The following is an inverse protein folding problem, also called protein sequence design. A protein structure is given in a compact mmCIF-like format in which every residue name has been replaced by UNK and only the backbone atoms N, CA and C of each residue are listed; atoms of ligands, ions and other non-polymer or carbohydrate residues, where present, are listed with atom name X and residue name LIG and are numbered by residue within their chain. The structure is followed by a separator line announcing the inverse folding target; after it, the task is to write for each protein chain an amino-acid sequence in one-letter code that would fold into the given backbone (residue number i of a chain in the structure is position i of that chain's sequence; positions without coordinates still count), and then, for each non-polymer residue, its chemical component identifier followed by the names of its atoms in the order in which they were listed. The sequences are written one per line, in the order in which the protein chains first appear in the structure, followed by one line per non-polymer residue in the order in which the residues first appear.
data_IF_817930902377
#
_entry.id   IF_817930902377
#
_cell.length_a   1.000
_cell.length_b   1.000
_cell.length_c   1.000
_cell.angle_alpha   90.00
_cell.angle_beta   90.00
_cell.angle_gamma   90.00
#
_symmetry.space_group_name_H-M   'P 1'
#
loop_
_entity.id
_entity.type
_entity.pdbx_description
1 polymer ?
#
# COMPACT_ATOMS: atom_id res chain seq x y z
N UNK A 1 -1.18 10.01 14.13
CA UNK A 1 -1.51 11.20 13.49
C UNK A 1 0.11 11.40 12.86
N UNK A 2 1.01 11.35 13.75
CA UNK A 2 2.38 12.15 13.55
C UNK A 2 3.50 11.47 12.19
N UNK A 3 2.57 10.01 11.90
CA UNK A 3 3.38 9.15 11.13
C UNK A 3 2.82 8.93 9.76
N UNK A 4 1.79 9.56 9.54
CA UNK A 4 1.24 9.35 8.26
C UNK A 4 0.35 7.70 8.32
N UNK A 5 0.50 7.58 6.91
CA UNK A 5 0.17 6.57 6.61
C UNK A 5 0.89 4.67 7.18
N UNK A 6 1.79 5.52 8.00
CA UNK A 6 2.44 4.61 8.79
C UNK A 6 2.19 3.89 10.16
N UNK A 7 1.20 5.12 10.43
CA UNK A 7 0.89 5.32 11.62
C UNK A 7 -0.87 4.44 11.13
N UNK A 8 -1.71 5.61 10.78
CA UNK A 8 -3.11 5.37 9.94
C UNK A 8 -3.58 5.32 8.49
N UNK A 9 -3.93 4.57 8.45
CA UNK A 9 -4.72 5.04 6.63
C UNK A 9 -5.33 5.88 6.54
N UNK A 10 -6.10 6.40 7.88
CA UNK A 10 -6.93 7.25 7.50
C UNK A 10 -7.31 8.26 8.71
N UNK A 11 -6.66 9.61 8.71
CA UNK A 11 -6.85 10.61 9.45
C UNK A 11 -7.76 11.12 10.45
N UNK A 12 -8.06 10.31 11.24
CA UNK A 12 -9.44 10.51 12.00
C UNK A 12 -9.60 11.66 13.34
N UNK A 13 -10.60 12.23 12.83
CA UNK A 13 -10.46 13.13 14.00
C UNK A 13 -11.33 12.44 15.00
N UNK A 14 -10.57 12.44 16.29
CA UNK A 14 -10.99 12.02 18.07
C UNK A 14 -11.46 13.47 18.01
N UNK A 15 -12.52 13.43 19.30
CA UNK A 15 -12.38 14.66 19.90
C UNK A 15 -12.44 14.36 21.45
N UNK A 16 -12.55 15.78 21.96
CA UNK A 16 -12.63 16.14 23.33
C UNK A 16 -14.02 15.12 23.99
N UNK A 17 -14.75 15.14 23.21
CA UNK A 17 -16.24 14.28 23.53
C UNK A 17 -16.23 13.19 23.59
N UNK A 18 -15.29 12.65 22.61
CA UNK A 18 -14.93 11.49 22.66
C UNK A 18 -14.23 10.87 24.01
N UNK A 19 -13.32 11.67 24.54
CA UNK A 19 -12.40 11.33 25.59
C UNK A 19 -13.33 11.53 26.81
N UNK A 20 -14.39 12.27 27.54
CA UNK A 20 -14.98 12.49 28.16
C UNK A 20 -16.40 11.25 27.87
N UNK A 21 -16.72 10.66 27.38
CA UNK A 21 -17.50 9.80 27.16
C UNK A 21 -16.56 8.59 28.07
N UNK A 22 -15.49 8.22 27.30
CA UNK A 22 -14.72 7.20 27.84
C UNK A 22 -14.23 6.97 29.20
N UNK A 23 -13.97 8.39 29.62
CA UNK A 23 -13.82 8.40 31.28
C UNK A 23 -15.37 8.21 32.06
N UNK A 24 -15.96 8.50 31.72
CA UNK A 24 -17.58 8.46 32.33
C UNK A 24 -17.87 6.88 32.02
N UNK A 25 -17.69 6.07 31.15
CA UNK A 25 -17.96 4.52 30.57
C UNK A 25 -17.21 4.00 31.82
N UNK A 26 -15.69 4.57 32.40
CA UNK A 26 -14.83 3.88 32.80
C UNK A 26 -15.09 3.86 33.81
N UNK A 27 -15.26 5.26 34.49
CA UNK A 27 -16.11 5.51 35.73
C UNK A 27 -17.08 4.19 36.73
N UNK A 28 -18.19 4.48 35.36
CA UNK A 28 -19.67 3.75 35.64
C UNK A 28 -19.10 2.25 36.31
N UNK A 29 -17.74 1.59 34.93
CA UNK A 29 -17.89 0.28 35.25
C UNK A 29 -16.88 -0.39 36.43
N UNK A 30 -16.08 0.97 37.00
CA UNK A 30 -14.89 0.71 38.16
C UNK A 30 -16.20 0.75 38.88
N UNK A 31 -17.34 1.73 39.27
CA UNK A 31 -17.83 1.73 40.46
C UNK A 31 -18.93 0.48 40.60
N UNK A 32 -19.27 -0.02 39.53
CA UNK A 32 -20.40 -1.06 39.35
C UNK A 32 -19.52 -2.21 39.54
N UNK A 33 -18.48 -2.95 39.26
CA UNK A 33 -18.03 -4.31 39.16
C UNK A 33 -16.80 -4.17 39.99
N UNK A 34 -16.98 -5.24 41.26
CA UNK A 34 -15.71 -5.54 41.60
C UNK A 34 -14.48 -6.00 41.08
N UNK A 35 -14.51 -6.70 40.00
CA UNK A 35 -13.58 -7.23 39.24
C UNK A 35 -13.49 -6.33 37.80
N UNK A 36 -12.60 -5.74 37.32
CA UNK A 36 -12.52 -4.83 36.40
C UNK A 36 -12.78 -5.44 34.64
N UNK A 37 -13.82 -5.42 34.06
CA UNK A 37 -14.39 -5.68 33.11
C UNK A 37 -13.71 -5.35 32.05
N UNK A 38 -12.23 -5.87 31.65
CA UNK A 38 -11.28 -5.86 30.73
C UNK A 38 -12.09 -5.86 29.32
N UNK A 39 -12.79 -6.81 29.13
CA UNK A 39 -13.09 -6.58 27.58
C UNK A 39 -14.64 -6.05 27.18
N UNK A 40 -15.24 -5.77 28.10
CA UNK A 40 -16.33 -5.33 28.25
C UNK A 40 -15.81 -3.33 27.80
N UNK A 41 -14.99 -3.21 28.85
CA UNK A 41 -13.98 -1.75 28.39
C UNK A 41 -13.43 -1.60 26.56
N UNK A 42 -12.70 -2.46 26.67
CA UNK A 42 -12.08 -2.67 25.54
C UNK A 42 -13.02 -2.74 24.30
N UNK A 43 -14.39 -3.01 24.18
CA UNK A 43 -15.06 -3.23 23.53
C UNK A 43 -16.11 -1.85 22.99
N UNK A 44 -16.37 -1.39 24.71
CA UNK A 44 -17.15 0.35 24.66
C UNK A 44 -16.04 1.47 24.29
N UNK A 45 -14.85 1.40 24.41
CA UNK A 45 -14.09 2.35 24.47
C UNK A 45 -13.83 2.54 22.96
N UNK A 46 -12.62 1.49 22.23
CA UNK A 46 -12.51 1.33 21.30
C UNK A 46 -13.55 1.13 20.16
N UNK A 47 -14.42 -0.08 20.33
CA UNK A 47 -15.18 -0.76 19.08
C UNK A 47 -16.21 0.50 19.04
N UNK A 48 -17.23 0.53 19.89
CA UNK A 48 -18.33 1.28 20.28
C UNK A 48 -18.28 2.74 19.98
N UNK A 49 -17.11 3.83 20.76
CA UNK A 49 -17.33 5.02 20.88
C UNK A 49 -16.04 5.49 20.02
N UNK A 50 -14.57 5.42 19.83
CA UNK A 50 -13.79 5.15 19.06
C UNK A 50 -13.97 4.80 17.60
N UNK A 51 -14.24 4.00 17.82
CA UNK A 51 -14.54 2.87 16.37
C UNK A 51 -15.73 3.41 15.77
N UNK A 52 -16.52 4.22 16.54
CA UNK A 52 -17.96 4.75 15.33
C UNK A 52 -17.50 5.34 14.34
N UNK A 53 -15.86 6.34 14.73
CA UNK A 53 -15.27 7.19 13.58
C UNK A 53 -14.48 6.42 12.90
N UNK A 54 -13.79 5.13 13.50
CA UNK A 54 -12.93 4.29 12.76
C UNK A 54 -13.54 3.85 11.37
N UNK A 55 -13.19 3.42 9.88
CA UNK A 55 -14.23 3.04 8.90
C UNK A 55 -12.87 2.03 8.66
N UNK A 56 -11.91 2.05 8.49
CA UNK A 56 -11.16 1.04 7.87
C UNK A 56 -10.68 -0.02 8.98
N UNK A 57 -10.60 -1.01 8.42
CA UNK A 57 -10.75 -2.44 9.16
C UNK A 57 -9.22 -2.93 9.31
N UNK A 58 -8.30 -2.45 8.92
CA UNK A 58 -6.82 -2.18 9.50
C UNK A 58 -6.45 -1.53 10.74
N UNK A 59 -7.40 -0.13 10.12
CA UNK A 59 -7.05 0.90 11.50
C UNK A 59 -7.90 0.25 12.77
N UNK A 60 -8.83 -0.16 12.84
CA UNK A 60 -9.58 -0.66 13.96
C UNK A 60 -8.96 -1.78 14.43
N UNK A 61 -8.22 -2.54 13.40
CA UNK A 61 -7.57 -3.95 14.05
C UNK A 61 -5.77 -3.30 14.92
N UNK A 62 -5.61 -1.81 14.69
CA UNK A 62 -4.42 -0.87 15.00
C UNK A 62 -5.15 -0.52 16.49
N UNK A 63 -5.90 0.12 16.36
CA UNK A 63 -6.79 0.64 17.80
C UNK A 63 -7.23 -0.28 18.54
N UNK A 64 -7.38 -1.77 18.09
CA UNK A 64 -7.47 -3.00 18.98
C UNK A 64 -6.48 -3.46 19.71
N UNK A 65 -5.11 -3.46 18.81
CA UNK A 65 -3.75 -3.37 19.27
C UNK A 65 -3.17 -2.78 20.86
N UNK A 66 -3.93 -1.35 20.28
CA UNK A 66 -3.03 -0.06 21.38
C UNK A 66 -4.03 -0.47 22.62
N UNK A 67 -5.40 -0.62 22.41
CA UNK A 67 -6.00 -0.84 23.44
C UNK A 67 -5.68 -1.47 24.65
N UNK A 68 -5.90 -3.02 23.68
CA UNK A 68 -5.53 -4.27 24.64
C UNK A 68 -3.99 -3.93 25.08
N UNK A 69 -3.08 -3.10 24.88
CA UNK A 69 -1.95 -3.20 25.49
C UNK A 69 -2.17 -2.07 26.55
N UNK A 70 -2.95 -1.53 27.08
CA UNK A 70 -3.36 -0.40 27.64
C UNK A 70 -4.88 -0.59 29.08
N UNK A 71 -5.40 -1.59 28.21
CA UNK A 71 -6.23 -2.18 29.26
C UNK A 71 -6.01 -3.51 29.73
N UNK A 72 -5.33 -4.15 30.78
CA UNK A 72 -4.78 -5.09 30.91
C UNK A 72 -4.67 -5.31 32.44
N UNK A 73 -4.49 -6.27 33.40
CA UNK A 73 -4.64 -6.14 34.29
C UNK A 73 -3.09 -6.28 34.70
N UNK A 74 -2.04 -6.32 33.99
CA UNK A 74 -0.48 -5.98 33.84
C UNK A 74 -0.14 -4.70 34.65
N UNK A 75 -1.25 -3.74 34.20
CA UNK A 75 -1.24 -2.09 34.17
C UNK A 75 -1.61 -2.00 35.73
N UNK A 76 -2.31 -2.69 36.51
CA UNK A 76 -2.27 -2.43 37.55
C UNK A 76 -1.36 -3.29 39.12
N UNK A 77 -1.07 -3.94 38.07
CA UNK A 77 -0.44 -5.28 38.83
C UNK A 77 1.16 -4.84 39.17
N UNK A 78 1.86 -4.57 37.70
CA UNK A 78 3.37 -4.70 37.39
C UNK A 78 3.72 -3.26 37.62
N UNK A 79 4.14 -2.83 38.91
CA UNK A 79 5.37 -1.44 39.39
C UNK A 79 6.10 -1.19 37.91
N UNK A 80 5.73 0.00 37.35
CA UNK A 80 6.45 0.97 36.35
C UNK A 80 6.37 0.07 35.33
N UNK A 81 5.37 -0.54 35.06
CA UNK A 81 4.63 -1.14 33.42
C UNK A 81 5.58 -0.86 32.72
N UNK A 82 6.12 -0.63 31.71
CA UNK A 82 6.30 -0.44 30.21
C UNK A 82 5.52 -0.01 29.52
N UNK A 83 5.45 1.35 28.93
CA UNK A 83 3.83 1.44 28.31
C UNK A 83 4.44 1.08 26.17
N UNK A 84 5.79 0.80 26.37
CA UNK A 84 6.28 1.03 24.90
C UNK A 84 7.60 0.58 24.47
N UNK A 85 8.44 0.25 23.61
CA UNK A 85 9.75 0.25 23.76
C UNK A 85 10.75 1.16 24.34
N UNK A 86 10.35 2.44 25.08
CA UNK A 86 10.45 3.26 25.16
C UNK A 86 10.96 3.49 26.55
N UNK A 87 12.03 3.90 26.93
CA UNK A 87 12.59 3.65 28.87
C UNK A 87 11.73 4.74 29.26
N UNK A 88 11.14 6.03 29.08
CA UNK A 88 10.79 7.29 29.54
C UNK A 88 8.88 6.74 30.02
N UNK A 89 8.89 5.90 29.01
CA UNK A 89 6.86 5.61 29.13
C UNK A 89 6.72 4.50 29.96
N UNK A 90 6.04 4.58 31.30
CA UNK A 90 5.88 3.41 32.05
C UNK A 90 4.60 4.00 32.84
N UNK A 91 4.04 3.16 33.49
CA UNK A 91 2.81 3.48 34.04
C UNK A 91 3.12 4.03 35.55
N UNK A 92 3.29 5.03 35.81
CA UNK A 92 3.74 5.40 37.33
C UNK A 92 2.80 4.91 38.61
N UNK A 93 3.85 5.12 39.50
CA UNK A 93 3.46 4.43 41.13
C UNK A 93 1.87 4.94 41.11
N UNK A 94 1.01 4.27 42.20
CA UNK A 94 -0.25 5.08 42.80
C UNK A 94 0.24 5.79 43.55
N UNK A 95 -0.53 6.92 43.12
CA UNK A 95 -0.39 8.40 44.04
C UNK A 95 -1.66 9.68 43.87
N UNK A 96 -1.18 10.57 44.36
CA UNK A 96 -2.53 11.90 44.04
C UNK A 96 -1.90 12.53 42.34
N UNK A 97 -2.66 12.83 42.29
CA UNK A 97 -2.90 13.39 40.59
C UNK A 97 -1.63 14.45 40.36
N UNK A 98 -1.32 15.15 41.54
CA UNK A 98 0.05 16.27 41.67
C UNK A 98 1.40 15.03 41.05
N UNK A 99 1.05 13.24 41.41
CA UNK A 99 2.07 13.02 41.04
C UNK A 99 2.33 12.76 39.96
N UNK A 100 1.37 12.26 39.20
CA UNK A 100 0.93 11.90 37.71
C UNK A 100 1.41 13.39 36.59
N UNK A 101 1.18 14.09 37.13
CA UNK A 101 1.49 15.64 36.50
C UNK A 101 2.79 15.77 36.54
N UNK A 102 3.54 15.78 37.64
CA UNK A 102 4.89 15.66 37.70
C UNK A 102 5.70 14.85 37.32
N UNK A 103 5.42 13.66 36.90
CA UNK A 103 5.93 12.69 35.84
C UNK A 103 5.92 13.21 34.13
N UNK A 104 4.56 13.22 34.20
CA UNK A 104 4.65 14.00 32.89
C UNK A 104 5.35 14.82 32.52
N UNK A 105 5.66 16.26 33.23
CA UNK A 105 6.39 17.03 33.14
C UNK A 105 7.73 16.53 32.92
N UNK A 106 8.56 15.46 33.40
CA UNK A 106 9.79 15.12 33.18
C UNK A 106 9.81 14.34 31.72
N UNK A 107 8.73 14.23 31.19
CA UNK A 107 9.32 13.71 29.72
C UNK A 107 9.68 14.68 28.67
N UNK A 108 10.36 13.69 27.29
CA UNK A 108 10.64 14.60 27.27
C UNK A 108 9.81 15.13 26.37
N UNK A 109 10.07 16.69 25.48
CA UNK A 109 9.68 17.39 24.76
C UNK A 109 9.20 16.73 23.52
N UNK A 110 9.88 16.03 22.76
CA UNK A 110 9.95 15.66 21.40
C UNK A 110 9.73 14.04 22.20
N UNK A 111 9.02 13.28 21.65
CA UNK A 111 8.26 11.72 21.76
C UNK A 111 9.32 10.99 20.73
N UNK A 112 9.92 9.96 21.64
CA UNK A 112 10.65 9.19 20.34
C UNK A 112 10.09 8.34 19.52
N UNK A 113 9.97 7.97 18.45
CA UNK A 113 9.00 6.44 18.13
C UNK A 113 8.88 5.57 18.26
N UNK A 114 9.35 5.08 19.18
CA UNK A 114 9.38 4.16 20.29
C UNK A 114 8.07 3.92 21.21
N UNK A 115 7.92 4.82 21.56
CA UNK A 115 6.52 5.46 21.97
C UNK A 115 5.58 5.04 21.85
N UNK A 116 5.10 5.23 20.07
CA UNK A 116 4.05 5.30 19.44
C UNK A 116 4.17 3.30 18.96
N UNK A 117 4.92 2.28 19.33
CA UNK A 117 5.54 1.36 19.11
C UNK A 117 6.10 1.23 17.50
N UNK A 118 6.49 2.47 17.35
CA UNK A 118 7.04 2.64 15.63
C UNK A 118 8.61 2.52 15.55
N UNK A 119 9.13 2.21 14.53
CA UNK A 119 10.38 2.18 14.34
C UNK A 119 11.28 3.45 13.85
N UNK A 120 12.49 3.56 14.18
CA UNK A 120 12.65 5.42 13.60
C UNK A 120 12.67 5.48 12.49
N UNK A 121 13.01 4.86 11.13
CA UNK A 121 12.59 4.90 10.29
C UNK A 121 11.25 5.68 9.51
N UNK A 122 10.17 5.22 10.33
CA UNK A 122 9.13 6.33 10.32
C UNK A 122 9.03 7.33 10.20
N UNK A 123 9.69 7.96 11.37
CA UNK A 123 9.69 8.89 11.51
C UNK A 123 10.47 9.90 10.37
N UNK A 124 11.86 9.05 10.09
CA UNK A 124 12.73 9.74 8.80
C UNK A 124 11.38 9.68 7.51
N UNK A 125 10.72 8.66 7.63
CA UNK A 125 9.74 9.05 6.45
C UNK A 125 9.07 9.71 6.23
N UNK A 126 8.37 10.24 7.46
CA UNK A 126 7.28 11.01 7.47
C UNK A 126 8.15 12.40 7.75
N UNK A 127 8.90 12.79 8.34
CA UNK A 127 10.09 13.94 7.69
C UNK A 127 9.99 14.30 6.14
N UNK A 128 10.68 13.02 5.36
CA UNK A 128 10.78 13.36 4.16
C UNK A 128 9.76 14.09 3.17
N UNK A 129 8.28 13.20 3.46
CA UNK A 129 7.13 13.69 3.15
C UNK A 129 6.56 14.88 3.58
N UNK A 130 6.46 14.89 4.51
CA UNK A 130 6.34 16.33 4.95
C UNK A 130 6.91 17.62 4.17
N UNK A 131 8.41 17.78 4.37
CA UNK A 131 9.48 18.09 3.36
C UNK A 131 8.71 18.12 2.00
N UNK A 132 8.40 17.17 1.42
CA UNK A 132 8.01 17.07 -0.11
C UNK A 132 6.61 18.01 -0.11
N UNK A 133 5.86 17.85 0.82
CA UNK A 133 4.70 18.73 0.70
C UNK A 133 5.17 20.17 0.64
N UNK A 134 5.70 20.24 1.63
CA UNK A 134 6.35 21.66 1.57
C UNK A 134 6.95 22.61 0.48
N UNK A 135 7.67 21.57 -0.36
CA UNK A 135 8.75 21.93 -1.10
C UNK A 135 7.58 22.14 -2.58
N UNK A 136 6.58 21.18 -2.33
CA UNK A 136 5.81 21.28 -3.62
C UNK A 136 4.63 22.15 -3.60
N UNK A 137 3.99 22.75 -2.17
CA UNK A 137 3.49 24.20 -1.91
C UNK A 137 4.14 24.86 -2.20
N UNK A 138 5.55 25.58 -2.02
CA UNK A 138 6.34 26.23 -2.26
C UNK A 138 6.43 26.27 -3.70
N UNK A 139 6.41 25.45 -4.85
CA UNK A 139 6.48 25.33 -6.21
C UNK A 139 4.93 26.11 -6.44
N UNK A 140 3.79 25.78 -6.28
CA UNK A 140 2.45 25.68 -6.64
C UNK A 140 2.61 26.88 -6.17
N UNK A 141 3.21 28.19 -5.46
CA UNK A 141 3.24 29.66 -5.70
C UNK A 141 4.00 30.15 -5.86
N UNK A 142 5.00 29.94 -7.10
CA UNK A 142 5.34 30.39 -7.52
C UNK A 142 4.65 30.66 -9.33
N UNK A 143 4.42 32.34 -9.26
CA UNK A 143 3.63 32.05 -10.26
C UNK A 143 4.31 31.79 -11.67
N UNK A 144 3.74 30.60 -12.29
CA UNK A 144 4.17 30.15 -13.85
C UNK A 144 3.59 31.43 -14.76
N UNK A 145 4.71 32.72 -14.43
CA UNK A 145 4.81 33.76 -14.77
C UNK A 145 4.41 33.08 -16.33
N UNK A 146 3.14 33.54 -16.90
CA UNK A 146 3.35 34.04 -18.32
C UNK A 146 4.07 35.09 -19.11
N UNK A 147 5.52 34.32 -18.52
CA UNK A 147 6.64 35.23 -19.57
C UNK A 147 6.12 35.41 -20.99
N UNK A 148 5.47 36.88 -21.30
CA UNK A 148 5.56 36.94 -23.06
C UNK A 148 6.99 36.61 -23.51
N UNK A 149 7.30 35.40 -24.11
CA UNK A 149 8.90 34.93 -24.17
C UNK A 149 9.07 33.86 -24.13
N UNK A 150 7.78 32.47 -24.51
CA UNK A 150 7.94 31.45 -24.02
C UNK A 150 8.68 30.21 -24.91
N UNK A 151 10.14 30.84 -25.00
CA UNK A 151 10.87 29.96 -26.03
C UNK A 151 11.31 28.58 -24.63
N UNK A 152 11.87 29.11 -24.33
CA UNK A 152 12.27 28.07 -23.22
C UNK A 152 11.66 27.08 -22.46
N UNK A 153 10.14 27.33 -22.25
CA UNK A 153 9.32 26.28 -21.94
C UNK A 153 9.07 25.36 -22.89
N UNK A 154 8.99 26.18 -23.99
CA UNK A 154 8.27 24.90 -25.18
C UNK A 154 9.32 24.69 -25.72
N UNK A 155 10.47 24.52 -25.36
CA UNK A 155 11.08 23.64 -25.73
C UNK A 155 11.78 22.77 -25.67
N UNK A 156 11.24 23.13 -23.76
CA UNK A 156 11.83 21.70 -22.65
C UNK A 156 10.38 20.47 -23.04
N UNK A 157 9.74 20.85 -22.91
CA UNK A 157 8.37 20.46 -23.09
C UNK A 157 8.59 19.62 -24.63
N UNK A 158 8.59 20.45 -25.85
CA UNK A 158 8.91 19.77 -26.99
C UNK A 158 10.10 18.18 -26.83
N UNK A 159 11.34 18.71 -26.13
CA UNK A 159 11.93 18.00 -25.88
C UNK A 159 11.82 16.63 -25.04
N UNK A 160 10.77 16.56 -23.90
CA UNK A 160 10.17 15.33 -23.30
C UNK A 160 9.30 15.35 -24.32
N UNK A 161 8.25 15.65 -24.76
CA UNK A 161 7.22 14.80 -26.44
C UNK A 161 8.02 13.60 -26.72
N UNK A 162 9.45 14.35 -27.17
CA UNK A 162 10.40 13.38 -28.24
C UNK A 162 10.62 12.30 -27.59
N UNK A 163 10.87 12.43 -25.76
CA UNK A 163 11.64 11.46 -25.41
C UNK A 163 9.87 10.50 -25.01
N UNK A 164 8.94 10.79 -24.74
CA UNK A 164 7.89 10.42 -24.67
C UNK A 164 7.38 9.49 -25.41
N UNK A 165 7.52 9.90 -26.92
CA UNK A 165 7.48 9.35 -28.16
C UNK A 165 8.20 7.80 -28.24
N UNK A 166 9.31 8.32 -27.78
CA UNK A 166 10.75 7.13 -28.14
C UNK A 166 9.83 6.06 -27.26
N UNK A 167 10.12 6.77 -25.90
CA UNK A 167 9.78 5.34 -24.59
C UNK A 167 8.51 4.72 -24.68
N UNK A 168 7.43 5.26 -24.76
CA UNK A 168 6.08 4.66 -24.52
C UNK A 168 5.52 3.75 -25.89
N UNK A 169 5.39 2.34 -25.81
CA UNK A 169 5.09 1.30 -26.58
C UNK A 169 3.83 1.60 -27.43
N UNK A 170 4.19 1.21 -28.26
CA UNK A 170 2.28 0.89 -29.36
C UNK A 170 1.55 0.46 -28.71
N UNK A 171 0.55 0.84 -29.39
CA UNK A 171 -1.07 -0.17 -28.59
C UNK A 171 -0.51 -1.72 -29.43
N UNK A 172 -1.23 -2.63 -28.82
CA UNK A 172 -1.62 -3.88 -29.19
C UNK A 172 -2.73 -4.06 -30.09
N UNK A 173 -2.25 -4.87 -31.16
CA UNK A 173 -3.69 -5.64 -31.96
C UNK A 173 -4.12 -6.55 -31.26
N UNK A 174 -5.56 -6.08 -30.92
CA UNK A 174 -5.80 -7.06 -29.93
C UNK A 174 -6.43 -8.41 -30.66
N UNK A 175 -7.46 -7.73 -32.09
CA UNK A 175 -7.86 -8.89 -32.93
C UNK A 175 -6.86 -10.32 -33.19
N UNK A 176 -5.34 -9.87 -33.87
CA UNK A 176 -4.10 -10.87 -33.86
C UNK A 176 -4.01 -11.61 -32.64
N UNK A 177 -3.74 -10.88 -31.29
CA UNK A 177 -3.66 -11.54 -29.78
C UNK A 177 -4.57 -12.39 -29.84
N UNK A 178 -5.87 -11.95 -30.10
CA UNK A 178 -7.26 -12.95 -29.51
C UNK A 178 -6.93 -14.13 -30.84
N UNK A 179 -6.57 -13.50 -31.94
CA UNK A 179 -6.95 -14.94 -32.94
C UNK A 179 -5.46 -15.87 -31.99
N UNK A 180 -4.46 -15.36 -31.75
CA UNK A 180 -3.33 -16.31 -31.41
C UNK A 180 -3.66 -17.13 -29.93
N UNK A 181 -4.47 -16.05 -29.56
CA UNK A 181 -4.36 -17.05 -27.77
C UNK A 181 -5.93 -17.95 -27.87
N UNK A 182 -6.48 -18.37 -28.97
CA UNK A 182 -7.89 -19.22 -29.28
C UNK A 182 -6.58 -20.81 -29.12
N UNK A 183 -5.55 -20.70 -30.13
CA UNK A 183 -4.99 -21.92 -30.12
C UNK A 183 -4.16 -22.33 -28.54
N UNK A 184 -4.17 -21.27 -27.83
CA UNK A 184 -3.62 -22.05 -26.63
C UNK A 184 -4.13 -22.58 -25.86
N UNK A 185 -3.66 -23.80 -25.12
CA UNK A 185 -4.26 -24.30 -23.38
C UNK A 185 -4.25 -23.92 -22.50
N UNK A 186 -3.54 -22.87 -22.23
CA UNK A 186 -3.96 -21.81 -21.06
C UNK A 186 -5.34 -22.02 -21.10
N UNK A 187 -6.08 -21.38 -19.42
CA UNK A 187 -7.27 -21.71 -18.74
C UNK A 187 -8.10 -19.93 -19.39
N UNK A 188 -9.19 -20.33 -20.00
CA UNK A 188 -10.38 -18.92 -20.61
C UNK A 188 -10.44 -18.23 -19.79
N UNK A 189 -10.31 -18.79 -18.36
CA UNK A 189 -10.35 -17.25 -17.27
C UNK A 189 -9.16 -16.45 -17.37
N UNK A 190 -7.71 -16.90 -17.53
CA UNK A 190 -6.60 -16.08 -17.27
C UNK A 190 -6.61 -15.30 -18.95
N UNK A 191 -7.06 -16.05 -20.13
CA UNK A 191 -6.71 -15.28 -21.70
C UNK A 191 -8.02 -14.40 -21.43
N UNK A 192 -8.66 -14.45 -20.84
CA UNK A 192 -9.79 -13.24 -20.62
C UNK A 192 -9.27 -11.42 -19.63
N UNK A 193 -8.58 -11.98 -18.32
CA UNK A 193 -7.56 -11.12 -18.07
C UNK A 193 -6.77 -10.76 -19.12
N UNK A 194 -5.96 -10.64 -19.34
CA UNK A 194 -5.16 -10.94 -20.39
C UNK A 194 -5.81 -9.35 -21.45
N UNK A 195 -6.42 -10.25 -22.17
CA UNK A 195 -6.86 -9.24 -22.88
C UNK A 195 -7.44 -7.59 -22.35
N UNK A 196 -8.54 -8.43 -21.34
CA UNK A 196 -8.83 -7.29 -20.57
C UNK A 196 -7.83 -6.05 -20.09
N UNK A 197 -6.69 -6.58 -19.88
CA UNK A 197 -5.56 -5.70 -19.37
C UNK A 197 -4.89 -5.08 -20.26
N UNK A 198 -4.92 -5.80 -21.88
CA UNK A 198 -3.74 -5.12 -23.07
C UNK A 198 -5.25 -4.13 -23.38
N UNK A 199 -6.35 -3.82 -23.32
CA UNK A 199 -7.65 -3.11 -23.78
C UNK A 199 -7.75 -2.08 -22.99
N UNK A 200 -7.14 -1.94 -21.27
CA UNK A 200 -6.81 -0.80 -20.73
C UNK A 200 -5.48 -0.34 -20.65
N UNK A 201 -4.81 -0.83 -21.45
CA UNK A 201 -3.55 -0.63 -21.67
C UNK A 201 -3.86 0.30 -23.11
N UNK A 202 -4.50 -0.55 -24.25
CA UNK A 202 -4.67 0.20 -25.47
C UNK A 202 -5.63 2.29 -25.10
N UNK A 203 -6.19 1.84 -24.24
CA UNK A 203 -6.85 3.12 -23.74
C UNK A 203 -6.08 4.23 -23.58
N UNK A 204 -4.90 3.69 -22.66
CA UNK A 204 -4.13 4.61 -21.72
C UNK A 204 -2.93 5.17 -22.92
N UNK A 205 -2.65 4.45 -24.16
CA UNK A 205 -1.79 4.25 -24.56
C UNK A 205 -2.20 5.08 -25.86
N UNK A 206 -3.19 5.09 -26.41
CA UNK A 206 -3.94 5.71 -27.17
C UNK A 206 -3.79 7.24 -26.75
N UNK A 207 -4.66 7.36 -25.54
CA UNK A 207 -5.06 8.85 -25.04
C UNK A 207 -3.54 9.69 -24.49
N UNK A 208 -2.24 8.72 -25.03
CA UNK A 208 -1.10 9.63 -24.19
C UNK A 208 -0.77 9.80 -25.43
N UNK A 209 -0.14 8.99 -26.64
CA UNK A 209 -0.25 9.26 -27.69
C UNK A 209 -1.16 10.61 -29.02
N UNK A 210 -2.35 10.65 -28.56
CA UNK A 210 -3.16 11.93 -28.85
C UNK A 210 -2.87 12.95 -28.17
N UNK A 211 -2.82 13.18 -26.64
CA UNK A 211 -2.12 13.80 -26.26
C UNK A 211 -1.06 14.66 -26.59
N UNK A 212 0.09 13.92 -26.75
CA UNK A 212 1.42 14.32 -27.15
C UNK A 212 1.26 14.58 -28.80
N UNK A 213 1.11 14.21 -29.25
CA UNK A 213 0.93 14.94 -30.94
C UNK A 213 -0.04 16.14 -31.29
N UNK A 214 -1.74 16.31 -29.89
CA UNK A 214 -2.04 17.60 -29.63
C UNK A 214 -1.28 18.43 -29.55
N UNK A 215 -0.42 18.11 -28.09
CA UNK A 215 0.68 19.57 -27.37
C UNK A 215 1.52 19.79 -28.44
N UNK A 216 2.11 18.92 -29.49
CA UNK A 216 3.11 19.22 -30.17
C UNK A 216 2.85 20.23 -31.18
N UNK A 217 1.27 19.95 -31.87
CA UNK A 217 1.00 20.58 -32.57
C UNK A 217 0.77 22.11 -31.75
N UNK A 218 0.41 22.22 -30.65
CA UNK A 218 -0.54 23.11 -30.10
C UNK A 218 0.61 23.75 -29.70
N UNK A 219 1.78 24.01 -29.77
CA UNK A 219 3.09 24.58 -29.34
C UNK A 219 3.13 25.36 -30.41
N UNK A 220 3.55 23.97 -31.63
CA UNK A 220 3.74 24.98 -33.10
C UNK A 220 2.89 25.88 -33.68
N UNK A 221 1.87 26.30 -32.84
CA UNK A 221 0.70 27.32 -33.00
C UNK A 221 -0.49 26.43 -34.39
N UNK A 222 0.25 25.19 -34.72
CA UNK A 222 -0.88 24.26 -35.20
C UNK A 222 -2.84 23.99 -35.15
N UNK A 223 -2.97 23.70 -34.00
CA UNK A 223 -3.76 23.62 -32.80
C UNK A 223 -4.33 24.39 -31.87
N UNK A 224 -5.22 25.03 -31.70
CA UNK A 224 -5.14 25.41 -30.04
C UNK A 224 -4.91 24.55 -28.96
N UNK A 225 -4.65 25.45 -28.38
CA UNK A 225 -4.27 24.55 -27.08
C UNK A 225 -5.46 24.52 -25.98
N UNK A 226 -6.65 23.23 -25.91
CA UNK A 226 -7.72 23.70 -24.62
C UNK A 226 -7.62 23.96 -23.50
N UNK A 227 -7.70 24.10 -22.55
CA UNK A 227 -7.71 24.01 -20.99
C UNK A 227 -7.15 22.59 -20.79
N UNK A 228 -7.77 21.47 -21.34
CA UNK A 228 -7.07 19.80 -21.06
C UNK A 228 -5.76 19.69 -21.22
N UNK A 229 -5.46 20.82 -22.44
CA UNK A 229 -3.87 20.38 -23.13
C UNK A 229 -3.11 20.70 -22.57
N UNK A 230 -3.35 22.37 -22.06
CA UNK A 230 -3.03 23.06 -20.97
C UNK A 230 -2.44 22.57 -19.58
N UNK A 231 -3.35 21.90 -19.30
CA UNK A 231 -3.30 21.26 -17.69
C UNK A 231 -2.32 19.81 -18.07
N UNK A 232 -2.46 19.04 -19.45
CA UNK A 232 -1.04 18.30 -19.52
C UNK A 232 0.56 19.00 -19.76
N UNK A 233 0.24 19.97 -20.26
CA UNK A 233 1.77 20.93 -20.55
C UNK A 233 1.99 21.42 -19.15
N UNK A 234 1.64 21.81 -18.01
CA UNK A 234 1.61 22.15 -17.04
C UNK A 234 2.47 20.95 -16.35
N UNK A 235 1.50 20.03 -16.19
CA UNK A 235 1.94 18.60 -15.39
C UNK A 235 3.54 18.02 -16.05
N UNK A 236 3.84 18.26 -17.25
CA UNK A 236 4.56 18.37 -18.24
C UNK A 236 6.09 18.63 -17.74
N UNK A 237 5.89 20.40 -17.10
CA UNK A 237 7.04 21.10 -17.07
C UNK A 237 7.32 20.68 -15.23
N UNK A 238 6.32 20.49 -14.79
CA UNK A 238 6.90 20.17 -13.02
C UNK A 238 7.12 18.86 -13.27
N UNK A 239 7.31 17.76 -14.58
CA UNK A 239 7.81 16.67 -14.20
C UNK A 239 6.92 15.61 -13.71
N UNK A 240 5.66 16.01 -13.32
CA UNK A 240 4.51 15.14 -13.35
C UNK A 240 3.84 14.76 -13.91
N UNK A 241 3.17 13.53 -13.63
CA UNK A 241 1.97 12.79 -14.81
C UNK A 241 0.47 13.31 -14.93
N UNK A 242 0.38 13.74 -15.99
CA UNK A 242 -0.95 13.83 -16.08
C UNK A 242 -2.62 13.54 -15.60
N UNK A 243 -3.08 14.06 -15.09
CA UNK A 243 -4.30 13.50 -14.00
C UNK A 243 -5.25 12.48 -15.49
N UNK A 244 -4.99 13.22 -16.62
CA UNK A 244 -5.96 12.52 -17.56
C UNK A 244 -5.20 11.34 -17.91
N UNK A 245 -3.94 10.77 -17.55
CA UNK A 245 -3.19 9.32 -17.72
C UNK A 245 -3.50 8.83 -16.52
N UNK A 246 -3.88 8.73 -15.39
CA UNK A 246 -4.27 8.44 -14.26
C UNK A 246 -4.55 7.47 -13.97
N UNK A 247 -5.64 7.04 -15.06
CA UNK A 247 -6.51 6.47 -15.15
C UNK A 247 -6.48 4.93 -15.18
N UNK A 248 -5.59 4.49 -15.80
CA UNK A 248 -4.93 3.29 -15.96
C UNK A 248 -4.92 2.14 -14.64
N UNK A 249 -4.07 2.98 -13.89
CA UNK A 249 -3.08 1.97 -12.52
C UNK A 249 -2.71 3.64 -11.69
N UNK A 250 -3.07 3.43 -10.26
CA UNK A 250 -2.82 4.53 -9.07
C UNK A 250 -1.02 4.10 -9.27
N UNK A 251 -0.90 5.54 -9.06
CA UNK A 251 1.10 5.76 -8.87
C UNK A 251 0.78 6.91 -8.53
N UNK A 252 1.96 7.27 -7.43
CA UNK A 252 2.68 8.67 -7.41
C UNK A 252 4.70 8.91 -7.88
N UNK A 253 4.40 8.26 -8.42
CA UNK A 253 5.86 8.54 -9.42
C UNK A 253 5.67 9.56 -10.16
N UNK A 254 6.84 10.14 -9.99
CA UNK A 254 7.39 11.41 -11.29
C UNK A 254 6.77 10.87 -12.64
N UNK A 255 6.98 11.71 -13.90
CA UNK A 255 6.73 11.28 -14.71
C UNK A 255 7.90 10.04 -15.57
N UNK A 256 8.76 10.49 -15.03
CA UNK A 256 10.16 9.52 -15.78
C UNK A 256 10.49 8.35 -15.21
N UNK A 257 10.34 8.11 -13.91
CA UNK A 257 9.96 6.96 -13.55
C UNK A 257 8.53 6.16 -13.64
N UNK A 258 7.49 6.70 -14.12
CA UNK A 258 6.45 6.63 -14.46
C UNK A 258 6.21 5.87 -15.94
N UNK A 259 7.15 6.77 -16.72
CA UNK A 259 7.29 5.65 -18.18
C UNK A 259 7.96 4.52 -18.35
N UNK A 260 8.59 4.62 -17.20
CA UNK A 260 9.88 3.26 -17.27
C UNK A 260 8.83 2.00 -16.83
N UNK A 261 7.96 2.51 -15.57
CA UNK A 261 7.08 1.09 -15.07
C UNK A 261 5.91 1.03 -16.14
N UNK A 262 5.33 2.00 -17.19
CA UNK A 262 4.76 1.55 -18.00
C UNK A 262 5.16 1.00 -18.83
N UNK A 263 6.30 1.00 -19.31
CA UNK A 263 7.01 0.46 -20.67
C UNK A 263 7.47 -1.39 -19.74
N UNK A 264 7.66 -1.36 -18.86
CA UNK A 264 7.87 -2.51 -17.89
C UNK A 264 6.58 -3.39 -18.19
N UNK A 265 5.73 -2.91 -17.42
CA UNK A 265 4.28 -3.40 -17.95
C UNK A 265 3.69 -3.65 -18.96
N UNK A 266 3.69 -3.33 -20.10
CA UNK A 266 3.52 -3.20 -21.12
C UNK A 266 4.43 -4.56 -22.05
N UNK A 267 5.82 -5.01 -21.34
CA UNK A 267 6.35 -5.65 -21.92
C UNK A 267 6.52 -6.51 -21.48
N UNK A 268 5.52 -6.98 -19.86
CA UNK A 268 5.10 -8.31 -19.45
C UNK A 268 4.05 -8.67 -20.08
N UNK A 269 3.16 -7.71 -20.32
CA UNK A 269 1.95 -8.13 -21.22
C UNK A 269 2.15 -8.59 -23.11
N UNK A 270 3.10 -7.74 -23.41
CA UNK A 270 3.34 -8.46 -24.76
C UNK A 270 4.28 -9.79 -24.73
N UNK A 271 4.98 -10.01 -23.97
CA UNK A 271 5.56 -11.36 -23.60
C UNK A 271 4.38 -12.14 -23.47
N UNK A 272 3.34 -12.12 -22.26
CA UNK A 272 2.39 -13.07 -22.50
C UNK A 272 1.51 -13.29 -23.31
N UNK A 273 1.09 -12.21 -24.07
CA UNK A 273 0.14 -12.12 -25.78
C UNK A 273 0.55 -13.22 -26.47
N UNK A 274 1.97 -12.71 -26.98
CA UNK A 274 3.23 -12.93 -28.03
C UNK A 274 3.35 -14.57 -27.93
N UNK A 275 4.40 -14.97 -26.64
CA UNK A 275 4.95 -16.17 -26.37
C UNK A 275 3.50 -17.26 -25.40
N UNK A 276 4.17 -17.14 -24.67
CA UNK A 276 3.15 -17.99 -23.30
C UNK A 276 3.15 -17.07 -22.12
N UNK A 277 2.21 -17.95 -21.23
CA UNK A 277 2.23 -17.26 -19.76
C UNK A 277 3.22 -17.63 -19.16
N UNK A 278 3.54 -16.22 -18.22
CA UNK A 278 5.26 -16.28 -17.59
C UNK A 278 5.08 -17.18 -16.37
N UNK A 279 6.01 -17.75 -15.84
CA UNK A 279 6.51 -18.61 -14.72
C UNK A 279 5.95 -17.67 -13.56
N UNK A 280 6.62 -16.54 -13.86
CA UNK A 280 6.80 -15.91 -12.72
C UNK A 280 5.75 -14.42 -12.61
N UNK A 281 5.23 -14.19 -12.17
CA UNK A 281 4.06 -13.14 -12.59
C UNK A 281 4.78 -11.49 -11.68
N UNK A 282 5.14 -10.22 -12.26
CA UNK A 282 5.17 -9.58 -11.50
C UNK A 282 3.58 -8.68 -11.68
N UNK A 283 3.09 -8.93 -9.77
CA UNK A 283 1.25 -8.54 -9.97
C UNK A 283 1.59 -6.95 -10.05
N UNK A 284 2.20 -5.95 -9.88
CA UNK A 284 2.02 -4.95 -9.93
C UNK A 284 2.03 -4.47 -11.38
N UNK A 285 2.32 -5.74 -12.72
CA UNK A 285 2.29 -5.25 -13.90
C UNK A 285 0.76 -5.16 -14.41
N UNK A 286 -0.07 -5.31 -13.44
CA UNK A 286 -1.85 -5.64 -13.63
C UNK A 286 -2.46 -4.35 -13.35
N UNK A 287 -3.09 -3.79 -14.33
CA UNK A 287 -3.66 -2.63 -14.49
C UNK A 287 -5.12 -2.89 -12.74
N UNK A 288 -5.54 -4.10 -12.68
CA UNK A 288 -6.38 -5.05 -12.13
C UNK A 288 -5.71 -6.11 -11.34
N UNK A 289 -5.05 -6.46 -10.84
CA UNK A 289 -4.57 -7.52 -10.11
C UNK A 289 -5.44 -8.32 -9.31
N UNK A 290 -6.28 -7.56 -8.93
CA UNK A 290 -7.58 -8.50 -7.97
C UNK A 290 -8.51 -9.47 -8.99
N UNK A 291 -8.74 -8.88 -10.32
CA UNK A 291 -9.01 -9.99 -11.49
C UNK A 291 -8.50 -10.80 -11.78
N UNK A 292 -6.95 -10.68 -11.89
CA UNK A 292 -5.71 -11.79 -12.03
C UNK A 292 -6.04 -12.94 -11.32
N UNK A 293 -6.26 -12.37 -9.33
CA UNK A 293 -6.18 -13.37 -8.61
C UNK A 293 -7.90 -14.28 -8.43
N UNK A 294 -8.70 -13.49 -8.82
CA UNK A 294 -9.69 -14.02 -9.13
C UNK A 294 -9.75 -14.78 -9.86
N UNK A 295 -9.60 -14.93 -11.12
CA UNK A 295 -9.29 -15.76 -12.35
C UNK A 295 -8.70 -16.83 -11.91
N UNK A 296 -7.09 -16.86 -11.32
CA UNK A 296 -6.56 -18.26 -10.82
C UNK A 296 -7.65 -19.18 -9.44
N UNK A 297 -8.49 -18.24 -8.82
CA UNK A 297 -9.21 -19.07 -7.65
C UNK A 297 -10.30 -19.65 -8.81
N UNK A 298 -11.21 -18.85 -9.83
CA UNK A 298 -11.77 -19.85 -10.74
C UNK A 298 -11.44 -20.66 -11.44
N UNK A 299 -9.98 -20.70 -12.20
CA UNK A 299 -9.23 -21.85 -12.85
C UNK A 299 -9.04 -23.32 -11.71
N UNK A 300 -8.43 -22.94 -10.61
CA UNK A 300 -8.32 -23.90 -9.55
C UNK A 300 -9.91 -24.58 -8.87
N UNK A 301 -10.79 -23.65 -8.79
CA UNK A 301 -12.37 -23.72 -8.95
C UNK A 301 -12.99 -25.28 -9.85
N UNK A 302 -12.93 -24.67 -10.88
CA UNK A 302 -13.39 -25.71 -12.45
C UNK A 302 -12.27 -26.76 -12.06
N UNK A 303 -11.02 -26.32 -12.15
CA UNK A 303 -10.26 -28.36 -12.21
C UNK A 303 -10.70 -29.62 -10.56
N UNK A 304 -10.79 -28.38 -9.47
CA UNK A 304 -11.44 -29.27 -8.63
C UNK A 304 -12.48 -29.52 -8.36
N UNK A 305 -13.46 -28.99 -8.81
CA UNK A 305 -14.68 -29.13 -8.81
C UNK A 305 -15.28 -28.37 -7.84
N UNK A 306 -14.50 -27.49 -7.25
CA UNK A 306 -15.29 -26.65 -6.13
C UNK A 306 -16.08 -25.23 -6.17
N UNK A 307 -16.57 -25.15 -5.02
CA UNK A 307 -16.92 -23.68 -5.17
C UNK A 307 -15.87 -22.22 -5.11
N UNK A 308 -16.05 -21.21 -5.55
CA UNK A 308 -14.64 -20.37 -5.65
C UNK A 308 -14.27 -20.01 -4.16
N UNK A 309 -15.89 -19.63 -3.69
CA UNK A 309 -15.95 -19.34 -2.38
C UNK A 309 -15.50 -19.95 -1.31
N UNK A 310 -15.54 -21.68 -1.26
CA UNK A 310 -14.73 -22.51 -0.66
C UNK A 310 -12.98 -22.54 -0.78
N UNK A 311 -12.17 -21.83 -1.90
CA UNK A 311 -11.04 -21.44 -1.63
C UNK A 311 -10.32 -20.02 -0.93
N UNK A 312 -9.50 -20.29 -0.35
CA UNK A 312 -8.33 -19.49 0.23
C UNK A 312 -6.95 -19.38 -0.11
N UNK A 313 -6.34 -18.34 0.30
CA UNK A 313 -5.23 -18.37 -0.48
C UNK A 313 -4.31 -18.90 0.71
N UNK A 314 -3.30 -20.07 0.05
CA UNK A 314 -1.48 -20.10 0.98
C UNK A 314 -0.83 -19.45 0.52
N UNK A 315 -0.32 -18.72 1.03
CA UNK A 315 1.23 -17.99 0.61
C UNK A 315 2.53 -18.53 1.27
N UNK A 316 3.20 -19.17 0.08
CA UNK A 316 4.32 -19.59 0.42
C UNK A 316 5.13 -19.13 -0.39
N UNK A 317 6.69 -18.74 0.83
CA UNK A 317 7.54 -17.82 0.53
C UNK A 317 8.66 -19.03 -0.03
N UNK A 318 9.23 -18.46 -1.34
CA UNK A 318 10.53 -18.96 -2.50
C UNK A 318 11.43 -18.48 -1.95
N UNK A 319 12.60 -18.61 -1.51
CA UNK A 319 13.75 -18.56 -1.25
C UNK A 319 14.57 -18.42 -2.76
N UNK A 320 14.30 -19.06 -3.59
CA UNK A 320 15.05 -19.80 -5.10
C UNK A 320 14.71 -18.29 -5.84
N UNK A 321 15.93 -18.24 -6.46
CA UNK A 321 15.73 -17.32 -7.36
C UNK A 321 14.80 -17.13 -8.56
N UNK A 322 14.25 -16.53 -9.95
CA UNK A 322 12.97 -16.89 -10.81
C UNK A 322 14.10 -17.65 -11.49
N UNK A 323 15.29 -17.44 -12.06
CA UNK A 323 16.05 -18.30 -12.86
C UNK A 323 15.97 -19.96 -12.47
N UNK A 324 15.57 -20.19 -11.62
CA UNK A 324 15.44 -21.75 -11.15
C UNK A 324 14.26 -22.00 -11.42
N UNK A 325 12.62 -21.04 -11.56
CA UNK A 325 11.82 -20.98 -11.73
C UNK A 325 11.10 -21.38 -13.26
N UNK A 326 11.66 -22.71 -14.11
CA UNK A 326 11.33 -22.65 -15.95
C UNK A 326 10.28 -22.60 -15.88
N UNK A 327 9.23 -23.24 -14.95
CA UNK A 327 7.89 -23.32 -14.82
C UNK A 327 6.90 -22.84 -14.35
N UNK A 328 5.85 -22.02 -14.18
CA UNK A 328 4.86 -22.04 -13.05
C UNK A 328 4.32 -23.17 -12.55
N UNK A 329 3.67 -22.95 -11.19
CA UNK A 329 3.22 -24.17 -10.18
C UNK A 329 1.87 -24.50 -10.57
N UNK A 330 1.91 -25.59 -10.54
CA UNK A 330 0.56 -26.87 -10.52
C UNK A 330 -0.74 -25.99 -10.24
N UNK A 331 -0.79 -25.42 -9.32
CA UNK A 331 -2.08 -24.44 -8.94
C UNK A 331 -1.69 -23.20 -8.32
N UNK A 332 -2.45 -22.22 -9.02
CA UNK A 332 -2.24 -20.66 -8.30
C UNK A 332 -0.96 -20.09 -9.17
N UNK A 333 0.02 -19.10 -8.70
CA UNK A 333 0.92 -18.30 -9.36
C UNK A 333 1.92 -18.16 -8.25
N UNK A 334 2.88 -18.04 -8.84
CA UNK A 334 4.48 -17.45 -8.20
C UNK A 334 4.38 -15.71 -8.85
N UNK A 335 4.55 -15.11 -7.78
CA UNK A 335 4.26 -13.45 -7.53
C UNK A 335 5.72 -12.74 -7.55
N UNK A 336 6.31 -11.90 -8.53
CA UNK A 336 7.07 -11.26 -7.63
C UNK A 336 7.05 -9.57 -7.76
N UNK A 337 8.18 -9.15 -6.98
CA UNK A 337 8.21 -7.33 -7.09
C UNK A 337 7.55 -7.08 -5.98
N UNK A 338 6.88 -7.78 -4.87
CA UNK A 338 6.29 -7.03 -4.11
C UNK A 338 7.27 -6.78 -2.97
N UNK A 339 6.96 -5.61 -2.02
CA UNK A 339 8.14 -4.58 -1.59
C UNK A 339 6.97 -4.42 0.00
N UNK A 340 8.12 -5.16 0.68
CA UNK A 340 7.84 -4.84 2.51
C UNK A 340 7.51 -4.01 2.93
N UNK A 341 7.06 -3.11 3.66
CA UNK A 341 7.20 -1.09 4.33
C UNK A 341 6.61 -1.80 5.79
N UNK A 342 8.05 -1.32 6.38
CA UNK A 342 7.80 -1.01 8.18
C UNK A 342 8.07 -2.32 8.64
N UNK A 343 8.74 -3.49 7.72
CA UNK A 343 9.96 -4.23 8.22
C UNK A 343 10.89 -4.98 7.37
N UNK A 344 11.83 -5.80 7.68
CA UNK A 344 12.70 -6.83 6.91
C UNK A 344 12.37 -8.13 6.33
N UNK A 345 12.80 -8.84 5.44
CA UNK A 345 12.21 -10.31 5.71
C UNK A 345 13.81 -10.64 5.79
N UNK A 346 13.76 -11.14 6.74
CA UNK A 346 14.67 -12.51 7.25
C UNK A 346 15.22 -14.13 6.43
N UNK A 347 15.95 -13.67 5.51
CA UNK A 347 16.23 -14.95 4.42
C UNK A 347 16.24 -16.77 5.31
N UNK A 348 16.85 -15.75 6.41
CA UNK A 348 17.90 -17.27 7.01
C UNK A 348 17.00 -17.88 7.79
N UNK A 349 15.81 -17.01 8.47
CA UNK A 349 14.66 -17.89 9.52
C UNK A 349 13.17 -18.04 8.55
N UNK A 350 13.23 -17.37 7.07
CA UNK A 350 12.07 -17.24 6.62
C UNK A 350 11.03 -16.47 7.50
N UNK A 351 11.17 -15.64 8.24
CA UNK A 351 10.21 -14.57 9.06
C UNK A 351 10.35 -12.97 8.65
N UNK A 352 9.31 -12.41 9.53
CA UNK A 352 9.43 -10.65 9.77
C UNK A 352 10.62 -10.57 10.47
N UNK A 353 11.60 -9.72 10.33
CA UNK A 353 12.75 -8.94 11.00
C UNK A 353 12.42 -7.31 11.27
N UNK A 354 12.68 -6.41 12.53
CA UNK A 354 12.79 -5.30 12.38
C UNK A 354 13.68 -4.75 11.34
N UNK A 355 13.04 -3.54 10.42
CA UNK A 355 14.12 -2.96 9.34
C UNK A 355 15.57 -2.33 10.01
N UNK A 356 16.64 -2.38 8.56
CA UNK A 356 17.83 -1.89 9.14
C UNK A 356 17.37 -0.23 9.28
N UNK A 357 18.33 0.54 10.11
CA UNK A 357 18.14 2.14 10.24
C UNK A 357 18.36 2.48 8.78
N UNK A 358 17.18 3.57 8.08
CA UNK A 358 17.44 4.24 6.71
C UNK A 358 16.86 3.27 6.02
N UNK A 359 16.65 1.95 6.14
CA UNK A 359 15.64 1.34 5.22
C UNK A 359 14.47 0.80 5.44
N UNK A 360 13.13 1.57 4.73
CA UNK A 360 11.89 1.73 5.59
C UNK A 360 10.68 0.48 4.38
N UNK A 361 11.74 0.24 3.67
CA UNK A 361 11.05 -0.83 2.58
C UNK A 361 12.68 -1.77 2.04
N UNK A 362 11.94 -2.85 1.90
CA UNK A 362 12.31 -4.32 1.45
C UNK A 362 11.84 -5.22 0.52
N UNK A 363 12.48 -5.59 -0.45
CA UNK A 363 11.97 -6.60 -1.60
C UNK A 363 11.73 -7.52 -0.61
N UNK A 364 10.75 -8.61 -1.13
CA UNK A 364 10.41 -9.91 -0.72
C UNK A 364 11.11 -10.96 -1.73
N UNK A 365 11.17 -11.81 -1.29
CA UNK A 365 11.19 -13.01 -2.49
C UNK A 365 9.98 -13.87 -3.15
N UNK A 366 10.07 -14.57 -3.72
CA UNK A 366 9.03 -14.34 -5.01
C UNK A 366 7.98 -15.22 -3.61
N UNK A 367 6.67 -15.17 -4.06
CA UNK A 367 5.86 -15.49 -3.03
C UNK A 367 4.72 -16.49 -4.45
N UNK A 368 4.48 -17.94 -3.49
CA UNK A 368 3.63 -18.63 -4.27
C UNK A 368 2.37 -18.46 -3.80
N UNK A 369 1.59 -17.69 -4.84
CA UNK A 369 -0.06 -17.56 -4.33
C UNK A 369 -0.71 -19.08 -4.57
N UNK A 370 -1.19 -20.06 -3.81
CA UNK A 370 -1.70 -21.15 -3.59
C UNK A 370 -2.81 -21.05 -3.67
N UNK A 371 -4.00 -21.75 -4.41
CA UNK A 371 -5.41 -21.73 -3.85
C UNK A 371 -5.71 -22.81 -3.01
N UNK A 372 -5.76 -23.24 -2.09
CA UNK A 372 -6.65 -24.14 -1.02
C UNK A 372 -8.09 -24.41 -0.76
N UNK A 373 -8.90 -24.98 -0.38
CA UNK A 373 -9.90 -25.13 0.25
C UNK A 373 -9.67 -25.02 1.74
N UNK A 374 -10.89 -24.32 2.29
CA UNK A 374 -10.62 -23.40 3.74
C UNK A 374 -11.02 -24.67 4.45
N UNK A 375 -9.55 -25.12 4.84
CA UNK A 375 -9.67 -25.96 6.24
C UNK A 375 -8.54 -25.20 7.22
N UNK A 376 -9.15 -25.15 8.01
CA UNK A 376 -8.74 -24.49 9.96
C UNK A 376 -7.69 -23.67 10.09
N UNK A 377 -8.43 -22.70 11.32
CA UNK A 377 -7.46 -21.42 12.41
C UNK A 377 -6.10 -20.93 11.90
N UNK A 378 -6.46 -19.74 11.90
CA UNK A 378 -4.98 -19.22 11.88
C UNK A 378 -3.80 -19.66 12.74
N UNK A 379 -3.13 -19.71 11.91
CA UNK A 379 -1.95 -20.99 12.48
C UNK A 379 -1.22 -19.78 13.51
N UNK A 380 -1.22 -20.24 15.00
CA UNK A 380 0.20 -19.46 15.36
C UNK A 380 1.02 -18.84 15.26
N UNK A 381 1.43 -17.53 15.25
CA UNK A 381 2.62 -16.95 14.54
C UNK A 381 2.80 -16.47 13.41
N UNK A 382 1.77 -16.42 12.82
CA UNK A 382 1.32 -15.36 11.35
C UNK A 382 1.17 -13.86 11.77
N UNK A 383 1.56 -13.03 11.15
CA UNK A 383 0.94 -12.22 10.81
C UNK A 383 0.23 -11.83 10.00
N UNK A 384 -1.05 -11.26 9.81
CA UNK A 384 -1.91 -11.27 8.76
C UNK A 384 -1.35 -9.17 8.01
N UNK A 385 -0.54 -9.91 7.08
CA UNK A 385 -0.02 -8.62 6.32
C UNK A 385 -0.77 -7.93 4.96
N UNK A 386 -1.43 -6.62 5.41
CA UNK A 386 -2.26 -5.85 4.15
C UNK A 386 -1.16 -5.98 2.85
N UNK A 387 -1.64 -6.35 2.19
CA UNK A 387 -0.95 -5.86 0.36
C UNK A 387 -1.72 -4.70 -0.58
N UNK A 388 -0.90 -3.78 -0.13
CA UNK A 388 -1.57 -2.72 -0.81
C UNK A 388 -1.20 -2.21 -2.53
N UNK A 389 -1.91 -1.53 -3.33
CA UNK A 389 -1.21 -1.35 -4.76
C UNK A 389 -0.90 -0.33 -4.63
N UNK A 390 -0.28 0.66 -3.56
CA UNK A 390 0.66 1.59 -3.14
C UNK A 390 0.51 2.24 -2.18
N UNK A 391 1.79 3.27 -1.83
CA UNK A 391 1.61 3.35 -0.61
C UNK A 391 0.80 4.53 -0.06
N UNK A 392 -0.42 4.97 -0.60
CA UNK A 392 -1.68 5.41 0.00
C UNK A 392 -2.58 4.39 0.08
N UNK A 393 -2.27 4.01 1.26
CA UNK A 393 -3.50 2.85 1.79
C UNK A 393 -4.85 3.00 1.23
N UNK A 394 -5.11 3.88 1.53
CA UNK A 394 -6.87 4.45 1.41
C UNK A 394 -7.45 3.92 -0.53
N UNK A 395 -6.32 4.59 -1.03
CA UNK A 395 -6.91 4.67 -1.99
C UNK A 395 -7.47 5.48 -2.91
N UNK A 396 -8.70 5.09 -3.86
CA UNK A 396 -9.74 6.30 -4.14
C UNK A 396 -10.82 5.54 -3.96
N UNK A 397 -12.13 6.45 -3.26
CA UNK A 397 -13.09 5.46 -3.13
C UNK A 397 -13.86 4.00 -4.50
N UNK A 398 -13.48 4.60 -6.23
CA UNK A 398 -13.82 3.88 -6.76
C UNK A 398 -12.44 2.79 -7.03
N UNK A 399 -11.67 3.09 -6.40
CA UNK A 399 -10.35 2.08 -6.79
C UNK A 399 -8.94 1.90 -4.98
N UNK A 400 -9.90 1.30 -3.93
CA UNK A 400 -9.19 0.99 -2.94
C UNK A 400 -7.72 0.45 -3.37
N UNK A 401 -6.92 0.85 -2.53
CA UNK A 401 -5.53 0.58 -3.03
C UNK A 401 -5.41 -0.72 -2.53
N UNK A 402 -6.17 -0.83 -0.75
CA UNK A 402 -5.87 -3.07 -0.15
C UNK A 402 -6.41 -3.44 -1.52
N UNK A 403 -5.87 -4.96 -1.29
CA UNK A 403 -5.77 -5.54 -2.04
C UNK A 403 -6.61 -7.20 -1.48
N UNK A 404 -5.45 -7.64 -0.76
CA UNK A 404 -5.62 -9.08 -0.09
C UNK A 404 -4.78 -9.10 1.26
N UNK A 405 -4.66 -9.59 2.27
CA UNK A 405 -3.84 -10.11 3.51
C UNK A 405 -2.94 -11.19 3.22
N UNK A 406 -1.74 -10.87 3.36
CA UNK A 406 -0.67 -12.40 3.19
C UNK A 406 -0.45 -12.45 4.25
N UNK A 407 -0.73 -13.65 5.06
CA UNK A 407 0.33 -14.47 5.99
C UNK A 407 1.77 -14.63 5.56
N UNK A 408 2.43 -13.64 6.97
CA UNK A 408 3.93 -14.00 6.52
C UNK A 408 4.05 -14.60 8.46
N UNK A 409 5.31 -15.57 8.57
CA UNK A 409 5.76 -15.50 9.98
C UNK A 409 6.24 -14.09 10.83
N UNK A 410 5.75 -13.97 12.08
CA UNK A 410 6.01 -12.98 12.62
C UNK A 410 7.41 -12.94 13.17
N UNK A 411 8.35 -13.78 13.18
CA UNK A 411 9.38 -14.49 13.93
C UNK A 411 9.49 -14.93 15.11
N UNK A 412 10.26 -15.62 15.67
CA UNK A 412 11.18 -16.04 16.97
C UNK A 412 10.52 -14.65 17.92
N UNK A 413 9.63 -15.04 19.22
CA UNK A 413 9.86 -13.92 20.18
C UNK A 413 8.95 -12.50 19.60
N UNK A 414 8.22 -12.60 18.70
CA UNK A 414 7.59 -11.19 17.58
C UNK A 414 6.30 -11.85 17.97
N UNK A 415 5.27 -10.98 18.25
CA UNK A 415 3.60 -10.85 17.87
C UNK A 415 3.46 -10.26 16.67
N UNK A 416 1.89 -10.79 16.48
CA UNK A 416 1.46 -10.23 15.04
C UNK A 416 1.22 -8.42 15.46
N UNK A 417 0.94 -7.66 16.80
CA UNK A 417 0.73 -6.48 17.36
C UNK A 417 1.83 -6.05 16.94
N UNK A 418 3.32 -6.61 17.26
CA UNK A 418 4.14 -5.51 17.10
C UNK A 418 4.43 -5.02 15.17
N UNK A 419 4.22 -5.96 14.47
CA UNK A 419 3.99 -5.80 12.67
C UNK A 419 2.58 -4.74 12.82
N UNK A 420 1.42 -4.81 13.34
CA UNK A 420 0.75 -4.22 13.26
C UNK A 420 0.79 -2.34 14.14
N UNK A 421 1.97 -2.52 14.85
CA UNK A 421 2.27 -1.01 15.35
C UNK A 421 3.58 -0.46 14.76
N UNK A 422 4.03 -0.97 13.96
CA UNK A 422 5.05 -1.07 12.82
C UNK A 422 4.38 -0.34 11.97
N UNK A 423 3.01 -0.45 11.67
CA UNK A 423 2.38 -0.21 9.74
C UNK A 423 2.95 -1.53 8.86
N UNK A 424 3.30 -2.84 9.52
CA UNK A 424 4.50 -3.65 8.54
C UNK A 424 3.40 -3.41 7.22
N UNK A 425 2.85 -3.33 6.00
CA UNK A 425 2.48 -3.90 4.91
C UNK A 425 3.08 -4.09 3.67
N UNK A 426 2.52 -5.36 2.50
CA UNK A 426 3.09 -5.26 1.14
C UNK A 426 2.96 -4.08 0.75
N UNK A 427 3.54 -4.14 -0.48
CA UNK A 427 3.20 -2.99 -1.19
C UNK A 427 3.59 -3.32 -2.49
N UNK A 428 3.06 -2.93 -4.58
CA UNK A 428 3.36 -3.40 -5.18
C UNK A 428 3.94 -2.23 -6.23
N UNK A 429 4.01 -1.10 -5.54
CA UNK A 429 4.67 -0.36 -5.51
C UNK A 429 5.17 1.20 -4.77
N UNK A 430 6.43 1.75 -5.18
CA UNK A 430 6.81 2.85 -4.01
C UNK A 430 6.07 4.72 -5.22
N UNK A 431 6.70 5.21 -4.02
CA UNK A 431 5.92 6.59 -4.44
C UNK A 431 7.32 6.71 -5.52
N UNK A 432 8.80 6.25 -5.72
CA UNK A 432 9.59 6.76 -6.68
C UNK A 432 10.01 5.41 -7.29
#
# INVERSE_FOLDING_TARGET
RKFNNLGWNIPYDFNESDFAISEDVLAIYLDEYEDTPWDALKYLIAQANYGGRVTDDWDRRLMLVYISQFFAEDVLTVANLPLSDSEYYFVPDDGELSNYADYIRQLPLDDPPAAFGQHPNAQIASQIDDGRELLATILSLQALDVAEGGSGNDDLVLGLLQTLREAVPDVFDLPSIKLGLSARAEPDALKTVLLQELERYNKLLATINSSVRALEKGIQGSVVITPELEAVYNALLLGAVPTAWGFCYPSLKPLGPWTQDLKLRCEQMTRWALHAQPAVFWLAGFTYPTGFLTALLQTAARKNGLAIDSLNWEFLVLSQPENALPSGPKDGAYVKGLILEGARWDFDHDCLAEPLPMELHCSMPILHFRPVEAKKKAAKGLYSCPLYMYPLRTGTRERPSFMIAVDLKAGSGKTPDLWTKRGTALLLSLST
#
